data_IF_047611776373
#
_entry.id   IF_047611776373
#
_cell.length_a   1.000
_cell.length_b   1.000
_cell.length_c   1.000
_cell.angle_alpha   90.00
_cell.angle_beta   90.00
_cell.angle_gamma   90.00
#
_symmetry.space_group_name_H-M   'P 1'
#
loop_
_entity.id
_entity.type
_entity.pdbx_description
1 polymer ?
#
# COMPACT_ATOMS: atom_id res chain seq x y z
N UNK A 1 37.53 5.02 -31.81
CA UNK A 1 36.21 5.39 -31.33
C UNK A 1 36.63 5.08 -29.52
N UNK A 2 37.17 4.61 -29.02
CA UNK A 2 37.45 4.51 -27.23
C UNK A 2 37.85 5.99 -26.72
N UNK A 3 39.00 6.83 -27.39
CA UNK A 3 39.36 7.96 -26.90
C UNK A 3 38.19 9.47 -26.87
N UNK A 4 37.59 9.13 -28.17
CA UNK A 4 36.43 10.26 -28.21
C UNK A 4 34.92 10.37 -27.04
N UNK A 5 35.25 9.00 -26.50
CA UNK A 5 33.94 8.77 -25.77
C UNK A 5 34.20 9.47 -24.00
N UNK A 6 35.78 9.12 -23.90
CA UNK A 6 36.22 9.78 -22.48
C UNK A 6 36.46 11.31 -22.49
N UNK A 7 37.00 11.82 -24.10
CA UNK A 7 36.66 13.43 -23.90
C UNK A 7 35.29 13.51 -23.76
N UNK A 8 34.07 13.28 -24.17
CA UNK A 8 32.46 13.44 -23.75
C UNK A 8 32.40 13.59 -22.12
N UNK A 9 32.73 12.65 -21.88
CA UNK A 9 32.45 12.64 -20.23
C UNK A 9 33.39 13.36 -19.11
N UNK A 10 34.24 13.95 -19.80
CA UNK A 10 35.10 15.39 -18.70
C UNK A 10 34.33 16.48 -19.40
N UNK A 11 33.82 16.57 -19.97
CA UNK A 11 32.88 18.20 -20.42
C UNK A 11 31.69 18.64 -19.32
N UNK A 12 30.98 16.86 -19.50
CA UNK A 12 29.78 17.36 -18.77
C UNK A 12 29.88 17.51 -17.14
N UNK A 13 30.68 17.32 -16.64
CA UNK A 13 31.32 17.40 -15.35
C UNK A 13 31.47 18.38 -14.74
N UNK A 14 31.61 20.09 -15.91
CA UNK A 14 32.25 21.28 -15.57
C UNK A 14 31.24 21.93 -15.45
N UNK A 15 29.97 21.88 -15.82
CA UNK A 15 28.72 22.99 -15.83
C UNK A 15 27.77 22.21 -14.37
N UNK A 16 28.03 21.66 -13.51
CA UNK A 16 27.21 21.59 -12.55
C UNK A 16 27.90 22.12 -11.45
N UNK A 17 28.54 23.05 -11.07
CA UNK A 17 29.18 23.72 -9.75
C UNK A 17 28.93 25.58 -10.36
N UNK A 18 28.31 25.88 -10.45
CA UNK A 18 28.07 27.37 -10.09
C UNK A 18 26.44 27.94 -10.33
N UNK A 19 25.69 27.64 -9.22
CA UNK A 19 24.93 28.76 -8.37
C UNK A 19 24.30 28.33 -7.33
N UNK A 20 24.84 28.64 -5.91
CA UNK A 20 24.18 29.07 -4.75
C UNK A 20 24.85 30.55 -3.74
N UNK A 21 24.72 31.16 -4.12
CA UNK A 21 24.83 32.18 -3.24
C UNK A 21 23.51 32.81 -2.27
N UNK A 22 23.44 32.66 -0.80
CA UNK A 22 22.37 33.07 0.30
C UNK A 22 22.45 34.85 -0.22
N UNK A 23 21.22 35.37 0.97
CA UNK A 23 21.62 35.33 2.62
C UNK A 23 20.25 35.45 3.22
N UNK A 24 20.64 35.27 4.60
CA UNK A 24 19.76 34.90 5.40
C UNK A 24 19.51 36.38 6.40
N UNK A 25 17.98 36.49 7.19
CA UNK A 25 18.32 37.35 8.82
C UNK A 25 17.03 36.14 10.08
N UNK A 26 17.78 35.89 10.47
CA UNK A 26 17.69 36.39 11.94
C UNK A 26 15.99 36.76 12.74
N UNK A 27 16.02 36.14 13.45
CA UNK A 27 15.59 36.61 15.12
C UNK A 27 16.12 36.13 16.30
N UNK A 28 16.16 36.25 17.35
CA UNK A 28 16.03 35.75 18.84
C UNK A 28 14.83 35.82 19.59
N UNK A 29 14.75 34.63 20.48
CA UNK A 29 15.01 35.55 21.81
C UNK A 29 14.35 34.07 22.82
N UNK A 30 14.63 33.48 23.79
CA UNK A 30 14.29 33.33 25.76
C UNK A 30 12.98 32.57 25.34
N UNK A 31 12.78 31.99 26.81
CA UNK A 31 14.02 31.58 27.93
C UNK A 31 12.50 31.29 29.28
N UNK A 32 12.85 30.24 29.99
CA UNK A 32 12.43 29.48 30.85
C UNK A 32 11.36 29.91 31.85
N UNK A 33 10.42 29.33 32.31
CA UNK A 33 9.09 29.55 33.11
C UNK A 33 8.76 28.50 33.74
N UNK A 34 9.16 28.02 35.30
CA UNK A 34 8.25 26.94 35.98
C UNK A 34 7.00 26.90 36.41
N UNK A 35 7.02 25.89 37.08
CA UNK A 35 5.50 25.11 37.70
C UNK A 35 4.93 26.21 38.66
N UNK A 36 3.48 26.04 38.78
CA UNK A 36 3.11 25.25 40.10
C UNK A 36 2.45 24.27 40.02
N UNK A 37 1.84 23.45 41.12
CA UNK A 37 1.81 22.22 41.73
C UNK A 37 0.34 22.57 42.27
N UNK A 38 -0.24 21.52 43.14
CA UNK A 38 -1.62 21.72 43.93
C UNK A 38 -3.15 21.13 43.02
N UNK A 39 -3.68 20.01 43.69
CA UNK A 39 -4.10 19.64 45.01
C UNK A 39 -4.99 18.25 44.78
N UNK A 40 -4.89 16.98 45.75
CA UNK A 40 -5.32 16.53 46.25
C UNK A 40 -7.14 15.78 45.88
N UNK A 41 -7.51 14.77 45.95
CA UNK A 41 -7.79 13.47 46.88
C UNK A 41 -8.16 12.68 46.37
N UNK A 42 -8.48 11.20 47.14
CA UNK A 42 -9.24 10.64 47.16
C UNK A 42 -9.52 8.92 46.94
N UNK A 43 -8.55 8.24 48.24
CA UNK A 43 -8.92 7.07 48.03
C UNK A 43 -10.34 6.94 48.67
N UNK A 44 -10.74 5.91 48.41
CA UNK A 44 -11.48 4.63 49.19
C UNK A 44 -11.59 3.20 48.44
N UNK A 45 -11.65 2.56 49.73
CA UNK A 45 -11.15 1.17 49.99
C UNK A 45 -12.72 0.29 50.57
N UNK A 46 -12.37 -0.97 49.85
CA UNK A 46 -12.85 -2.05 50.13
C UNK A 46 -13.66 -2.52 51.01
N UNK A 47 -15.20 -3.31 50.75
CA UNK A 47 -15.62 -3.49 52.13
C UNK A 47 -15.93 -5.35 51.08
N UNK A 48 -15.88 -6.19 51.72
CA UNK A 48 -16.04 -7.79 52.15
C UNK A 48 -16.82 -8.51 52.61
N UNK A 49 -17.49 -9.41 52.41
CA UNK A 49 -18.52 -10.09 53.67
C UNK A 49 -19.88 -10.17 53.07
N UNK A 50 -20.89 -11.53 52.66
CA UNK A 50 -21.57 -12.29 53.37
C UNK A 50 -22.95 -11.90 52.31
N UNK A 51 -23.37 -12.93 51.57
CA UNK A 51 -24.02 -14.07 51.13
C UNK A 51 -24.59 -14.70 50.30
N UNK A 52 -25.09 -16.32 50.70
CA UNK A 52 -25.69 -17.25 50.33
C UNK A 52 -26.54 -17.27 49.14
N UNK A 53 -26.20 -17.42 47.78
CA UNK A 53 -27.50 -17.82 46.85
C UNK A 53 -26.52 -18.09 45.72
N UNK A 54 -26.85 -19.19 45.36
CA UNK A 54 -26.59 -20.33 44.16
C UNK A 54 -27.86 -19.96 43.40
N UNK A 55 -26.87 -19.91 42.24
CA UNK A 55 -27.84 -19.95 40.49
C UNK A 55 -26.50 -19.78 39.29
N UNK A 56 -25.59 -20.83 39.25
CA UNK A 56 -24.67 -20.96 38.36
C UNK A 56 -25.08 -21.02 37.07
N UNK A 57 -25.33 -19.98 36.12
CA UNK A 57 -25.57 -19.82 34.87
C UNK A 57 -24.24 -19.45 34.12
N UNK A 58 -23.21 -20.27 34.41
CA UNK A 58 -21.94 -20.56 33.90
C UNK A 58 -22.35 -20.98 32.50
N UNK A 59 -22.99 -20.20 31.47
CA UNK A 59 -22.58 -19.88 29.94
C UNK A 59 -21.61 -19.98 29.45
N UNK A 60 -20.34 -20.47 29.42
CA UNK A 60 -19.15 -20.11 29.15
C UNK A 60 -19.41 -20.57 27.68
N UNK A 61 -18.91 -19.20 26.87
CA UNK A 61 -19.08 -19.89 25.80
C UNK A 61 -17.74 -20.20 25.27
N UNK A 62 -17.44 -21.28 24.58
CA UNK A 62 -16.76 -21.94 24.97
C UNK A 62 -15.79 -21.29 23.09
N UNK A 63 -14.92 -20.57 23.48
CA UNK A 63 -13.91 -20.01 22.16
C UNK A 63 -13.88 -20.86 21.35
N UNK A 64 -14.27 -21.13 20.64
CA UNK A 64 -14.56 -21.70 19.17
C UNK A 64 -12.56 -21.51 19.27
N UNK A 65 -12.30 -22.92 18.68
CA UNK A 65 -10.70 -22.96 18.43
C UNK A 65 -10.36 -22.53 16.80
N UNK A 66 -9.59 -21.67 16.99
CA UNK A 66 -9.05 -20.87 15.23
C UNK A 66 -8.67 -22.47 14.56
N UNK A 67 -9.07 -21.82 13.37
CA UNK A 67 -8.38 -22.88 12.31
C UNK A 67 -6.76 -22.46 11.93
N UNK A 68 -6.42 -23.40 11.52
CA UNK A 68 -4.57 -23.32 11.28
C UNK A 68 -4.94 -22.13 10.14
N UNK A 69 -5.53 -21.79 8.94
CA UNK A 69 -5.45 -20.60 8.41
C UNK A 69 -6.23 -19.49 9.17
N UNK A 70 -6.61 -19.21 9.78
CA UNK A 70 -7.18 -18.45 11.07
C UNK A 70 -5.96 -18.10 11.84
N UNK A 71 -5.31 -18.41 12.32
CA UNK A 71 -3.97 -18.17 12.88
C UNK A 71 -2.80 -17.57 11.56
N UNK A 72 -3.02 -18.17 10.81
CA UNK A 72 -2.10 -17.74 10.14
C UNK A 72 -2.00 -16.42 9.13
N UNK A 73 -3.48 -15.89 8.86
CA UNK A 73 -4.17 -14.52 8.44
C UNK A 73 -3.71 -13.54 9.61
N UNK A 74 -4.02 -14.22 10.91
CA UNK A 74 -4.03 -12.99 11.90
C UNK A 74 -2.55 -12.67 12.42
N UNK A 75 -1.34 -13.57 12.09
CA UNK A 75 0.27 -13.41 11.91
C UNK A 75 -0.04 -12.09 10.73
N UNK A 76 -0.37 -12.15 9.56
CA UNK A 76 0.06 -11.74 8.45
C UNK A 76 -0.64 -10.10 8.68
N UNK A 77 -1.61 -10.09 8.74
CA UNK A 77 -2.37 -9.06 9.30
C UNK A 77 -1.44 -8.06 9.99
N UNK A 78 -0.84 -8.90 11.46
CA UNK A 78 0.10 -8.03 12.78
C UNK A 78 1.47 -7.96 11.95
N UNK A 79 1.79 -8.15 10.93
CA UNK A 79 2.58 -7.94 10.31
C UNK A 79 2.84 -7.07 9.25
N UNK A 80 1.42 -6.43 8.86
CA UNK A 80 1.51 -5.56 7.78
C UNK A 80 2.06 -4.67 7.61
N UNK A 81 3.29 -3.88 7.32
CA UNK A 81 3.49 -2.68 6.95
C UNK A 81 2.91 -1.33 6.07
N UNK A 82 3.12 -2.16 5.06
CA UNK A 82 2.55 -1.30 3.75
C UNK A 82 3.72 -0.48 3.20
N UNK A 83 4.62 -0.77 3.76
CA UNK A 83 5.62 0.30 3.79
C UNK A 83 5.34 1.72 3.63
N UNK A 84 5.67 2.73 2.91
CA UNK A 84 5.58 4.13 2.86
C UNK A 84 4.23 4.72 1.82
N UNK A 85 4.66 3.93 0.91
CA UNK A 85 3.18 3.77 0.11
C UNK A 85 1.83 3.43 0.00
N UNK A 86 1.62 2.47 1.01
CA UNK A 86 0.32 1.69 0.71
C UNK A 86 -0.09 1.79 2.49
N UNK A 87 -1.63 1.90 2.27
CA UNK A 87 -2.54 2.26 3.67
C UNK A 87 -3.67 0.86 3.55
N UNK A 88 -3.38 0.78 5.16
CA UNK A 88 -4.45 -0.86 4.89
C UNK A 88 -5.49 -0.11 6.00
N UNK A 89 -6.56 -0.79 5.40
CA UNK A 89 -8.23 -0.45 6.35
C UNK A 89 -8.98 -1.92 5.88
N UNK A 90 -9.31 -1.60 7.46
CA UNK A 90 -10.96 -2.96 7.96
C UNK A 90 -12.10 -2.26 7.71
N UNK A 91 -12.69 -2.18 6.79
CA UNK A 91 -13.95 -2.17 6.89
C UNK A 91 -15.11 -2.33 7.89
N UNK A 92 -14.53 -3.75 7.92
CA UNK A 92 -14.97 -4.55 9.45
C UNK A 92 -13.96 -4.94 10.73
N UNK A 93 -14.07 -4.47 11.38
CA UNK A 93 -13.20 -4.75 12.53
C UNK A 93 -13.27 -5.97 13.06
N UNK A 94 -14.17 -7.04 12.98
CA UNK A 94 -14.14 -7.79 13.05
C UNK A 94 -14.23 -9.09 11.95
N UNK A 95 -13.91 -9.03 11.25
CA UNK A 95 -13.68 -9.80 9.96
C UNK A 95 -12.19 -9.12 9.55
N UNK A 96 -10.82 -10.26 9.57
CA UNK A 96 -9.67 -9.99 8.58
C UNK A 96 -9.78 -10.76 7.47
N UNK A 97 -9.92 -11.22 7.44
CA UNK A 97 -10.35 -12.17 5.77
C UNK A 97 -11.22 -10.88 4.79
N UNK A 98 -11.12 -9.85 4.50
CA UNK A 98 -11.66 -8.94 3.94
C UNK A 98 -11.35 -7.45 4.52
N UNK A 99 -10.33 -6.76 3.74
CA UNK A 99 -9.91 -5.63 3.64
C UNK A 99 -9.41 -4.81 2.81
N UNK A 100 -9.40 -3.34 2.50
CA UNK A 100 -8.79 -2.54 1.64
C UNK A 100 -7.08 -2.27 1.54
N UNK A 101 -6.54 -2.15 0.49
CA UNK A 101 -5.04 -1.52 0.38
C UNK A 101 -5.19 -0.31 -0.35
N UNK A 102 -4.83 0.63 -0.48
CA UNK A 102 -5.05 1.86 -1.13
C UNK A 102 -3.29 2.42 -1.41
N UNK A 103 -2.48 2.40 -2.47
CA UNK A 103 -1.58 2.51 -3.44
C UNK A 103 -1.54 3.68 -3.21
N UNK A 104 -0.61 4.60 -2.76
CA UNK A 104 -0.06 6.02 -3.20
C UNK A 104 1.12 5.84 -3.89
N UNK A 105 1.97 5.61 -5.02
CA UNK A 105 3.16 5.96 -5.61
C UNK A 105 3.55 7.31 -5.31
N UNK A 106 4.73 7.02 -5.12
CA UNK A 106 5.43 8.58 -4.79
C UNK A 106 6.35 9.10 -6.20
N UNK A 107 6.72 8.36 -6.74
CA UNK A 107 7.21 8.06 -8.65
C UNK A 107 7.02 7.70 -9.81
N UNK A 108 7.18 7.86 -10.87
CA UNK A 108 6.74 6.77 -11.99
C UNK A 108 5.38 7.62 -12.44
N UNK A 109 4.83 6.41 -13.32
CA UNK A 109 4.14 7.17 -14.53
C UNK A 109 2.79 7.62 -13.55
N UNK A 110 2.29 6.65 -12.31
CA UNK A 110 1.11 6.71 -11.42
C UNK A 110 0.99 7.60 -10.23
N UNK A 111 2.24 8.10 -10.56
CA UNK A 111 2.16 8.96 -8.80
C UNK A 111 1.32 10.33 -8.74
N UNK A 112 1.82 10.51 -6.94
CA UNK A 112 0.20 11.51 -6.58
C UNK A 112 -1.18 11.02 -6.85
N UNK A 113 -1.31 10.24 -7.61
CA UNK A 113 -2.83 8.98 -7.41
C UNK A 113 -3.41 8.22 -6.65
N UNK A 114 -4.36 8.05 -5.96
CA UNK A 114 -4.12 6.44 -5.20
C UNK A 114 -5.46 5.32 -5.86
N UNK A 115 -5.14 4.45 -5.22
CA UNK A 115 -5.53 3.21 -6.04
C UNK A 115 -5.74 2.55 -4.97
N UNK A 116 -7.11 2.00 -4.88
CA UNK A 116 -7.47 0.53 -4.01
C UNK A 116 -7.84 0.13 -4.36
N UNK A 117 -7.42 -1.03 -3.38
CA UNK A 117 -7.65 -2.48 -3.86
C UNK A 117 -8.01 -3.12 -3.13
N UNK A 118 -9.44 -4.06 -3.40
CA UNK A 118 -9.88 -5.08 -1.95
C UNK A 118 -9.37 -6.42 -2.21
N UNK A 119 -8.75 -6.78 -1.20
CA UNK A 119 -8.75 -8.10 -1.09
C UNK A 119 -9.57 -8.89 -0.27
N UNK A 120 -9.49 -10.03 -0.51
CA UNK A 120 -10.67 -11.65 -0.24
C UNK A 120 -9.87 -12.63 0.31
N UNK A 121 -9.74 -12.88 1.83
CA UNK A 121 -8.29 -14.51 1.96
C UNK A 121 -9.81 -15.59 1.57
N UNK A 122 -9.19 -16.60 0.83
CA UNK A 122 -10.08 -17.82 1.01
C UNK A 122 -10.23 -18.54 2.09
N UNK A 123 -11.28 -19.36 2.21
CA UNK A 123 -11.21 -20.31 3.05
C UNK A 123 -10.33 -21.44 3.21
N UNK A 124 -9.24 -21.75 2.05
CA UNK A 124 -7.96 -22.12 1.99
C UNK A 124 -6.86 -21.49 2.54
N UNK A 125 -6.70 -20.38 2.51
CA UNK A 125 -5.33 -20.18 2.55
C UNK A 125 -4.82 -20.44 4.11
N UNK A 126 -3.53 -20.27 3.78
CA UNK A 126 -2.61 -20.19 3.04
C UNK A 126 -2.00 -20.91 1.64
N UNK A 127 -2.98 -22.02 1.48
CA UNK A 127 -2.82 -22.96 0.06
C UNK A 127 -3.31 -22.50 -0.82
N UNK A 128 -4.32 -21.38 -1.17
CA UNK A 128 -4.55 -20.61 -2.26
C UNK A 128 -4.45 -19.36 -1.48
N UNK A 129 -3.83 -18.26 -2.53
CA UNK A 129 -3.34 -17.18 -2.65
C UNK A 129 -4.67 -16.19 -2.19
N UNK A 130 -4.50 -14.83 -2.08
CA UNK A 130 -5.49 -13.66 -1.61
C UNK A 130 -6.24 -13.58 -2.90
N UNK A 131 -7.60 -13.50 -3.11
CA UNK A 131 -7.85 -13.18 -4.00
C UNK A 131 -7.73 -11.33 -3.87
N UNK A 132 -7.05 -10.47 -5.32
CA UNK A 132 -7.23 -8.79 -5.18
C UNK A 132 -7.99 -8.03 -6.49
N UNK A 133 -8.59 -7.16 -6.40
CA UNK A 133 -9.87 -6.87 -7.52
C UNK A 133 -9.44 -4.93 -7.33
N UNK A 134 -9.03 -4.81 -8.38
CA UNK A 134 -8.80 -3.07 -7.91
C UNK A 134 -9.67 -2.52 -8.14
N UNK A 135 -10.23 -1.26 -7.93
CA UNK A 135 -11.92 -1.13 -7.28
C UNK A 135 -11.73 0.67 -8.54
N UNK A 136 -9.91 0.83 -8.83
CA UNK A 136 -9.54 2.33 -9.43
C UNK A 136 -9.52 1.85 -10.65
N UNK A 137 -10.53 2.29 -11.45
CA UNK A 137 -9.82 2.54 -13.09
C UNK A 137 -8.82 3.27 -13.33
N UNK A 138 -7.84 2.29 -13.97
CA UNK A 138 -6.78 2.82 -14.76
C UNK A 138 -6.20 1.98 -15.79
N UNK A 139 -5.41 2.43 -16.47
CA UNK A 139 -4.53 2.35 -17.80
C UNK A 139 -3.21 2.21 -17.62
N UNK A 140 -3.25 0.73 -16.96
CA UNK A 140 -2.13 -0.19 -16.82
C UNK A 140 -1.91 -1.62 -17.45
N UNK A 141 -0.56 -1.91 -17.73
CA UNK A 141 -0.40 -2.85 -18.57
C UNK A 141 -0.90 -4.35 -17.79
N UNK A 142 -0.65 -4.35 -16.64
CA UNK A 142 -1.10 -5.52 -16.09
C UNK A 142 -2.41 -5.54 -15.22
N UNK A 143 -3.26 -4.64 -15.26
CA UNK A 143 -4.47 -4.24 -14.80
C UNK A 143 -5.87 -3.65 -15.89
N UNK A 144 -6.98 -4.59 -15.88
CA UNK A 144 -7.84 -4.46 -16.66
C UNK A 144 -9.15 -3.18 -16.50
N UNK A 145 -9.43 -3.05 -17.47
CA UNK A 145 -10.85 -2.26 -17.52
C UNK A 145 -11.97 -2.67 -16.27
N UNK A 146 -12.27 -4.27 -15.97
CA UNK A 146 -12.91 -4.69 -14.94
C UNK A 146 -12.13 -4.49 -13.75
N UNK A 147 -10.78 -4.24 -13.30
CA UNK A 147 -10.11 -4.45 -12.25
C UNK A 147 -9.38 -5.69 -11.62
N UNK A 148 -9.24 -6.50 -12.75
CA UNK A 148 -8.79 -7.68 -12.59
C UNK A 148 -7.09 -7.61 -12.22
N UNK A 149 -6.35 -8.17 -11.87
CA UNK A 149 -5.02 -8.09 -11.76
C UNK A 149 -4.25 -8.90 -12.35
N UNK A 150 -2.86 -9.12 -12.78
CA UNK A 150 -2.30 -9.78 -13.50
C UNK A 150 -1.05 -9.52 -12.56
N UNK A 151 -0.68 -10.42 -11.58
CA UNK A 151 0.30 -10.56 -10.55
C UNK A 151 0.60 -12.14 -10.09
N UNK A 152 1.84 -12.21 -10.35
CA UNK A 152 2.47 -14.15 -10.89
C UNK A 152 1.73 -14.87 -9.19
N UNK A 153 2.39 -14.13 -8.44
CA UNK A 153 2.62 -14.65 -7.38
C UNK A 153 1.02 -14.89 -6.57
N UNK A 154 -0.08 -14.25 -7.57
CA UNK A 154 -1.53 -14.63 -6.86
C UNK A 154 -2.55 -15.65 -7.89
N UNK A 155 -1.14 -16.83 -8.34
CA UNK A 155 -1.59 -17.39 -9.62
C UNK A 155 -0.69 -18.72 -9.64
N UNK A 156 0.43 -18.67 -10.59
CA UNK A 156 1.27 -20.28 -10.67
C UNK A 156 2.13 -19.65 -9.69
N UNK A 157 2.91 -18.57 -9.18
CA UNK A 157 3.72 -18.24 -8.52
C UNK A 157 3.54 -18.29 -7.08
N UNK A 158 2.15 -18.15 -6.72
CA UNK A 158 1.60 -18.68 -5.23
C UNK A 158 2.45 -19.63 -4.42
N UNK A 159 2.85 -19.53 -3.07
CA UNK A 159 3.28 -20.49 -2.31
C UNK A 159 2.76 -20.40 -1.38
N UNK A 160 2.83 -21.21 -0.25
CA UNK A 160 2.25 -20.93 1.39
C UNK A 160 2.80 -20.31 2.06
N UNK A 161 4.46 -20.39 1.49
CA UNK A 161 5.04 -19.03 2.36
C UNK A 161 4.78 -18.09 2.20
N UNK A 162 4.28 -17.37 1.09
CA UNK A 162 4.25 -15.97 0.84
C UNK A 162 3.27 -15.40 1.54
N UNK A 163 3.62 -14.61 1.89
CA UNK A 163 2.41 -13.46 3.10
C UNK A 163 1.54 -12.43 2.15
N UNK A 164 0.77 -11.99 2.96
CA UNK A 164 -0.07 -10.65 2.52
C UNK A 164 0.91 -9.48 2.37
N UNK A 165 2.24 -9.17 2.68
CA UNK A 165 3.31 -8.08 2.30
C UNK A 165 3.84 -8.60 1.53
N UNK A 166 4.23 -9.99 1.10
CA UNK A 166 4.66 -9.98 -0.23
C UNK A 166 3.26 -9.51 -1.44
N UNK A 167 2.30 -9.91 -1.25
CA UNK A 167 1.06 -9.48 -2.40
C UNK A 167 1.38 -8.07 -2.76
N UNK A 168 1.06 -7.37 -1.31
CA UNK A 168 0.99 -5.67 -1.45
C UNK A 168 2.58 -5.15 -2.44
N UNK A 169 3.26 -5.74 -1.53
CA UNK A 169 4.88 -5.25 -2.09
C UNK A 169 4.92 -5.63 -4.07
N UNK A 170 3.83 -7.16 -4.45
CA UNK A 170 4.32 -6.96 -5.48
C UNK A 170 3.21 -5.87 -6.28
N UNK A 171 1.61 -5.79 -6.03
CA UNK A 171 0.96 -4.90 -6.52
C UNK A 171 1.56 -3.18 -6.23
N UNK A 172 2.82 -2.88 -5.46
CA UNK A 172 3.41 -1.33 -5.30
C UNK A 172 4.41 -1.79 -6.52
N UNK A 173 5.00 -2.71 -6.66
CA UNK A 173 6.08 -2.94 -7.81
C UNK A 173 5.44 -2.99 -9.24
N UNK A 174 4.43 -3.23 -9.34
CA UNK A 174 3.69 -3.24 -10.75
C UNK A 174 3.79 -1.62 -11.08
N UNK A 175 3.45 -0.56 -10.16
CA UNK A 175 3.29 0.98 -10.49
C UNK A 175 4.65 1.16 -10.73
N UNK A 176 5.54 0.95 -10.22
CA UNK A 176 6.79 1.27 -10.22
C UNK A 176 7.78 0.57 -11.59
N UNK A 177 7.10 -0.63 -11.87
CA UNK A 177 8.04 -1.66 -13.28
C UNK A 177 6.75 -2.34 -13.58
N UNK A 178 6.29 -1.97 -14.19
CA UNK A 178 4.94 -2.81 -14.74
C UNK A 178 5.90 -4.26 -15.67
N UNK A 179 5.18 -5.51 -15.97
CA UNK A 179 5.70 -6.53 -16.46
C UNK A 179 5.16 -6.01 -17.70
N UNK A 180 5.80 -6.05 -19.05
CA UNK A 180 5.09 -6.00 -20.54
C UNK A 180 4.75 -7.53 -20.96
N UNK A 181 5.64 -8.77 -20.09
CA UNK A 181 5.68 -9.52 -20.97
C UNK A 181 4.40 -10.91 -20.39
N UNK A 182 3.39 -10.48 -18.89
CA UNK A 182 2.19 -10.81 -19.17
C UNK A 182 1.26 -9.89 -19.05
N UNK A 183 0.88 -9.23 -19.81
CA UNK A 183 0.05 -7.74 -19.63
C UNK A 183 -1.30 -8.38 -19.70
N UNK A 184 -2.58 -8.06 -19.04
CA UNK A 184 -4.18 -7.91 -19.45
C UNK A 184 -4.35 -6.87 -20.47
N UNK A 185 -3.41 -5.66 -20.47
CA UNK A 185 -3.46 -4.49 -21.29
C UNK A 185 -3.15 -4.54 -22.37
N UNK A 186 -3.35 -5.27 -23.72
CA UNK A 186 -1.71 -5.56 -25.07
C UNK A 186 -1.50 -4.21 -25.17
N UNK A 187 -2.28 -3.29 -25.42
CA UNK A 187 -2.03 -2.17 -25.98
C UNK A 187 -1.41 -1.01 -25.28
N UNK A 188 -1.40 -1.13 -23.75
CA UNK A 188 -0.49 -0.56 -23.06
C UNK A 188 0.74 -1.10 -23.02
N UNK A 189 0.95 -2.28 -23.12
CA UNK A 189 1.69 -2.88 -22.73
C UNK A 189 3.14 -2.76 -24.10
N UNK A 190 2.22 -3.01 -25.26
CA UNK A 190 3.01 -2.49 -26.63
C UNK A 190 3.52 -1.15 -26.37
N UNK A 191 2.91 0.07 -26.31
CA UNK A 191 3.46 1.10 -26.08
C UNK A 191 4.38 1.21 -24.86
N UNK A 192 4.51 0.62 -23.99
CA UNK A 192 5.66 0.77 -22.89
C UNK A 192 6.60 0.32 -23.74
N UNK A 193 6.47 -0.91 -24.63
CA UNK A 193 7.56 -1.24 -24.62
C UNK A 193 8.33 -0.49 -25.96
N UNK A 194 7.77 -0.52 -26.72
CA UNK A 194 7.63 0.36 -28.51
C UNK A 194 8.11 1.66 -28.66
N UNK A 195 7.33 2.75 -27.36
CA UNK A 195 6.92 3.94 -27.47
C UNK A 195 6.86 4.60 -26.27
N UNK A 196 7.54 4.67 -25.40
CA UNK A 196 7.09 5.16 -23.75
C UNK A 196 6.40 6.75 -24.06
N UNK A 197 6.72 7.80 -24.60
CA UNK A 197 6.37 8.90 -24.48
C UNK A 197 4.73 8.74 -25.52
N UNK A 198 4.56 8.07 -26.10
CA UNK A 198 2.97 7.78 -25.94
C UNK A 198 2.31 7.41 -24.84
N UNK A 199 3.10 6.15 -24.31
CA UNK A 199 2.19 5.21 -23.42
C UNK A 199 2.02 6.47 -21.88
N UNK A 200 3.06 7.67 -21.57
CA UNK A 200 3.46 8.52 -20.70
C UNK A 200 2.36 9.19 -20.94
N UNK A 201 1.53 9.85 -22.07
CA UNK A 201 0.72 10.54 -22.68
C UNK A 201 -0.57 9.97 -22.14
N UNK A 202 -0.66 8.79 -22.37
CA UNK A 202 -1.91 8.03 -22.32
C UNK A 202 -2.23 7.57 -20.97
N UNK A 203 -1.15 7.50 -19.91
CA UNK A 203 -1.45 7.53 -18.43
C UNK A 203 -1.85 9.03 -18.21
N UNK A 204 -1.05 10.10 -18.75
CA UNK A 204 -1.87 11.06 -18.01
C UNK A 204 -2.95 11.60 -18.90
N UNK A 205 -3.18 11.16 -19.67
CA UNK A 205 -4.33 11.33 -20.24
C UNK A 205 -5.73 10.52 -19.49
N UNK A 206 -5.59 9.10 -19.30
CA UNK A 206 -6.19 8.77 -18.27
C UNK A 206 -6.59 9.41 -17.03
N UNK A 207 -5.49 9.57 -16.16
CA UNK A 207 -5.69 10.31 -15.16
C UNK A 207 -6.42 11.50 -15.11
N UNK A 208 -6.32 12.33 -15.84
CA UNK A 208 -7.67 13.27 -16.00
C UNK A 208 -8.83 13.60 -16.28
N UNK A 209 -9.13 11.66 -16.46
CA UNK A 209 -10.51 11.45 -16.72
C UNK A 209 -10.69 11.36 -18.32
N UNK A 210 -9.78 11.49 -18.99
CA UNK A 210 -9.60 11.03 -20.49
C UNK A 210 -10.17 10.12 -21.51
N UNK A 211 -10.00 9.84 -22.59
CA UNK A 211 -10.51 8.83 -23.35
C UNK A 211 -9.28 8.22 -23.77
N UNK A 212 -8.72 7.10 -23.28
CA UNK A 212 -8.17 6.19 -24.44
C UNK A 212 -8.39 4.68 -24.74
N UNK A 213 -7.72 4.64 -26.03
CA UNK A 213 -8.19 3.11 -26.54
C UNK A 213 -9.89 2.80 -26.43
N UNK A 214 -10.44 3.96 -26.72
CA UNK A 214 -12.01 3.60 -26.82
C UNK A 214 -12.64 4.10 -25.64
N UNK A 215 -11.91 4.19 -24.88
CA UNK A 215 -12.56 3.89 -22.66
C UNK A 215 -12.29 5.07 -22.21
N UNK A 216 -13.36 5.63 -21.54
CA UNK A 216 -13.40 6.68 -20.81
C UNK A 216 -12.86 6.07 -19.40
N UNK A 217 -11.76 6.72 -18.89
CA UNK A 217 -11.36 6.72 -17.48
C UNK A 217 -12.13 7.94 -16.40
N UNK A 218 -12.12 7.49 -15.34
CA UNK A 218 -12.89 8.59 -13.98
C UNK A 218 -11.53 9.36 -13.59
N UNK A 219 -11.60 10.48 -13.34
CA UNK A 219 -10.20 11.09 -13.09
C UNK A 219 -10.05 11.08 -11.22
N UNK A 220 -8.82 10.81 -11.39
CA UNK A 220 -7.65 10.51 -10.02
C UNK A 220 -7.15 11.86 -9.52
#
# INVERSE_FOLDING_TARGET
LRKKKKEAEAKAKAESESASTTPATTDTDSADGASPMVTEDDDKKVSLLGGIGGRKVGGGEKKKKRTPGEIRIQKDIAELDGGSVATISFPNANSLTAFNVSVTPDSGYWCNCSYEFTFTIPALYPHEPPKVHCNTQLYHPNVNTEGNVCLNILREDWKPVLDINAVIYGLIYLFYDPNPADPLNHAAAKLLRENKGEFERNVARSLRGGYVDGVQYEQL
#
